data_IF_230208603284
#
_entry.id   IF_230208603284
#
_cell.length_a   1.000
_cell.length_b   1.000
_cell.length_c   1.000
_cell.angle_alpha   90.00
_cell.angle_beta   90.00
_cell.angle_gamma   90.00
#
_symmetry.space_group_name_H-M   'P 1'
#
loop_
_entity.id
_entity.type
_entity.pdbx_description
1 polymer ?
#
# COMPACT_ATOMS: atom_id res chain seq x y z
N UNK A 1 74.64 -49.77 23.71
CA UNK A 1 73.81 -49.40 24.81
C UNK A 1 72.96 -47.99 24.82
N UNK A 2 72.98 -47.65 23.69
CA UNK A 2 72.49 -46.23 23.36
C UNK A 2 70.71 -46.39 23.16
N UNK A 3 69.62 -47.27 23.26
CA UNK A 3 68.72 -47.28 22.86
C UNK A 3 67.77 -46.74 24.45
N UNK A 4 68.17 -47.32 24.91
CA UNK A 4 67.59 -46.82 26.62
C UNK A 4 67.41 -45.47 26.48
N UNK A 5 68.81 -44.55 26.68
CA UNK A 5 68.70 -43.23 26.68
C UNK A 5 67.38 -42.06 25.75
N UNK A 6 67.31 -43.10 24.32
CA UNK A 6 66.12 -42.30 23.82
C UNK A 6 64.96 -42.75 23.83
N UNK A 7 64.87 -44.12 24.54
CA UNK A 7 63.37 -44.36 24.61
C UNK A 7 62.47 -43.59 26.40
N UNK A 8 63.87 -42.97 26.82
CA UNK A 8 63.50 -42.17 28.36
C UNK A 8 62.86 -40.61 27.45
N UNK A 9 63.51 -40.15 26.50
CA UNK A 9 63.44 -39.05 26.00
C UNK A 9 62.39 -39.10 25.04
N UNK A 10 61.61 -39.69 24.66
CA UNK A 10 60.69 -40.29 23.96
C UNK A 10 59.19 -40.07 24.96
N UNK A 11 59.13 -40.97 26.19
CA UNK A 11 58.14 -40.70 27.14
C UNK A 11 58.04 -39.54 28.01
N UNK A 12 58.89 -38.77 28.37
CA UNK A 12 59.14 -37.32 28.50
C UNK A 12 58.27 -36.22 27.55
N UNK A 13 58.27 -36.49 26.17
CA UNK A 13 57.32 -35.80 25.12
C UNK A 13 55.91 -35.99 25.35
N UNK A 14 55.75 -36.94 25.47
CA UNK A 14 54.50 -37.47 25.82
C UNK A 14 53.05 -36.76 27.12
N UNK A 15 53.70 -36.30 27.84
CA UNK A 15 53.21 -35.72 28.97
C UNK A 15 52.60 -34.40 28.60
N UNK A 16 53.21 -33.66 27.98
CA UNK A 16 52.72 -32.16 27.43
C UNK A 16 51.87 -32.77 26.70
N UNK A 17 50.45 -32.95 27.07
CA UNK A 17 49.29 -33.23 26.43
C UNK A 17 47.98 -31.40 26.67
N UNK A 18 48.10 -30.66 25.94
CA UNK A 18 47.46 -29.62 26.13
C UNK A 18 45.76 -30.12 26.96
N UNK A 19 45.60 -29.57 27.86
CA UNK A 19 44.66 -29.21 28.40
C UNK A 19 44.16 -28.14 27.58
N UNK A 20 42.88 -28.18 26.92
CA UNK A 20 42.31 -27.16 26.40
C UNK A 20 41.20 -26.78 27.44
N UNK A 21 41.31 -26.02 28.54
CA UNK A 21 40.79 -25.18 28.92
C UNK A 21 39.06 -25.01 28.51
N UNK A 22 38.28 -25.85 28.26
CA UNK A 22 37.26 -25.78 28.24
C UNK A 22 36.63 -23.77 28.20
N UNK A 23 36.63 -22.82 27.94
CA UNK A 23 36.26 -21.71 28.43
C UNK A 23 34.56 -22.29 28.88
N UNK A 24 33.88 -21.98 29.49
CA UNK A 24 32.82 -21.57 30.07
C UNK A 24 32.27 -20.69 29.13
N UNK A 25 31.84 -20.59 28.26
CA UNK A 25 30.60 -19.43 27.75
C UNK A 25 29.88 -19.14 28.51
N UNK A 26 29.65 -17.97 28.57
CA UNK A 26 28.80 -17.35 29.69
C UNK A 26 27.22 -17.68 28.89
N UNK A 27 26.40 -18.77 29.77
CA UNK A 27 24.96 -18.91 29.93
C UNK A 27 24.48 -17.78 29.23
N UNK A 28 23.93 -18.40 27.91
CA UNK A 28 23.08 -17.51 26.52
C UNK A 28 21.54 -17.29 27.75
N UNK A 29 21.27 -15.97 27.52
CA UNK A 29 20.15 -15.28 27.99
C UNK A 29 19.03 -15.50 27.08
N UNK A 30 18.38 -16.84 26.56
CA UNK A 30 17.64 -16.96 25.78
C UNK A 30 16.17 -16.22 25.76
N UNK A 31 15.39 -15.60 26.77
CA UNK A 31 14.38 -15.24 27.10
C UNK A 31 14.58 -13.05 26.60
N UNK A 32 16.08 -13.34 26.80
CA UNK A 32 16.75 -11.58 26.51
C UNK A 32 17.09 -11.20 25.02
N UNK A 33 17.43 -12.80 24.27
CA UNK A 33 17.45 -12.75 23.32
C UNK A 33 16.62 -12.99 22.34
N UNK A 34 15.16 -13.40 22.32
CA UNK A 34 13.82 -14.04 22.03
C UNK A 34 13.04 -13.55 22.96
N UNK A 35 12.81 -12.31 23.38
CA UNK A 35 11.29 -11.89 24.12
C UNK A 35 10.46 -12.17 23.65
N UNK A 36 9.50 -13.14 24.20
CA UNK A 36 7.86 -13.94 23.92
C UNK A 36 7.18 -12.16 23.89
N UNK A 37 6.86 -12.35 22.95
CA UNK A 37 5.94 -10.74 22.90
C UNK A 37 4.37 -11.02 22.35
N UNK A 38 3.98 -12.65 23.20
CA UNK A 38 2.94 -13.52 22.91
C UNK A 38 2.49 -14.23 21.68
N UNK A 39 1.43 -14.76 21.42
CA UNK A 39 0.66 -15.11 20.34
C UNK A 39 0.50 -13.78 19.28
N UNK A 40 1.08 -13.84 18.30
CA UNK A 40 0.40 -13.19 17.39
C UNK A 40 -0.99 -13.40 17.12
N UNK A 41 -1.84 -12.36 16.65
CA UNK A 41 -3.35 -12.62 16.49
C UNK A 41 -2.82 -13.05 15.18
N UNK A 42 -3.79 -13.93 14.41
CA UNK A 42 -4.27 -14.10 12.84
C UNK A 42 -4.34 -12.82 12.06
N UNK A 43 -3.32 -12.32 11.07
CA UNK A 43 -4.22 -11.25 10.28
C UNK A 43 -5.00 -11.94 9.64
N UNK A 44 -6.76 -11.34 9.22
CA UNK A 44 -7.79 -12.14 8.63
C UNK A 44 -7.45 -10.88 7.26
N UNK A 45 -6.51 -11.84 6.15
CA UNK A 45 -7.00 -10.97 5.21
C UNK A 45 -8.70 -11.08 4.52
N UNK A 46 -9.10 -10.79 3.95
CA UNK A 46 -10.51 -10.43 3.23
C UNK A 46 -10.41 -10.90 1.63
N UNK A 47 -9.28 -11.69 1.04
CA UNK A 47 -8.80 -11.81 -0.34
C UNK A 47 -9.96 -12.37 -0.90
N UNK A 48 -11.50 -12.47 -0.30
CA UNK A 48 -12.42 -12.91 -1.18
C UNK A 48 -13.48 -12.27 -1.21
N UNK A 49 -13.40 -10.95 -0.67
CA UNK A 49 -14.44 -9.86 -0.55
C UNK A 49 -14.39 -9.28 -2.41
N UNK A 50 -15.86 -9.81 -2.54
CA UNK A 50 -16.69 -8.98 -3.62
C UNK A 50 -16.21 -7.28 -4.03
N UNK A 51 -15.94 -7.18 -5.18
CA UNK A 51 -15.95 -5.89 -5.41
C UNK A 51 -17.30 -5.36 -6.44
N UNK A 52 -17.99 -4.41 -5.70
CA UNK A 52 -19.17 -4.08 -6.63
C UNK A 52 -18.64 -3.18 -7.81
N UNK A 53 -19.13 -3.07 -8.59
CA UNK A 53 -18.48 -2.75 -10.16
C UNK A 53 -19.97 -1.12 -10.41
N UNK A 54 -19.46 0.14 -10.28
CA UNK A 54 -20.11 1.30 -10.85
C UNK A 54 -19.74 1.62 -12.24
N UNK A 55 -20.29 2.42 -12.92
CA UNK A 55 -20.31 3.09 -13.80
C UNK A 55 -18.71 4.39 -13.92
N UNK A 56 -18.18 4.37 -14.48
CA UNK A 56 -17.31 4.90 -14.33
C UNK A 56 -17.28 6.50 -15.33
N UNK A 57 -18.70 6.62 -15.90
CA UNK A 57 -18.83 7.46 -16.81
C UNK A 57 -20.03 8.38 -16.35
N UNK A 58 -20.57 7.92 -14.99
CA UNK A 58 -21.36 8.74 -14.38
C UNK A 58 -21.67 9.54 -13.61
N UNK A 59 -22.26 10.84 -14.06
CA UNK A 59 -22.26 12.05 -13.15
C UNK A 59 -22.16 12.40 -11.79
N UNK A 60 -21.66 13.20 -10.89
CA UNK A 60 -21.65 13.81 -9.22
C UNK A 60 -22.79 14.05 -9.15
N UNK A 61 -24.03 14.42 -10.41
CA UNK A 61 -25.14 14.62 -10.01
C UNK A 61 -26.06 13.43 -9.50
N UNK A 62 -25.72 12.37 -9.91
CA UNK A 62 -26.47 11.11 -10.21
C UNK A 62 -25.14 10.34 -8.79
N UNK A 63 -25.10 10.82 -8.04
CA UNK A 63 -24.44 10.33 -7.09
C UNK A 63 -25.64 10.41 -6.14
N UNK A 64 -25.34 8.21 -5.71
CA UNK A 64 -26.19 7.91 -4.01
C UNK A 64 -25.38 7.03 -3.71
N UNK A 65 -25.24 7.23 -2.42
CA UNK A 65 -24.27 7.02 -1.46
C UNK A 65 -24.99 5.37 -0.69
N UNK A 66 -23.40 4.12 -2.03
CA UNK A 66 -23.75 2.85 -1.55
C UNK A 66 -23.44 2.26 -0.86
N UNK A 67 -23.50 2.40 0.76
CA UNK A 67 -23.02 1.97 1.93
C UNK A 67 -24.26 1.17 2.65
N UNK A 68 -23.70 0.33 3.46
CA UNK A 68 -24.93 -0.27 4.43
C UNK A 68 -24.61 -0.20 5.91
N UNK A 69 -25.89 -0.51 6.60
CA UNK A 69 -25.25 -0.23 8.36
C UNK A 69 -25.14 -1.72 8.52
N UNK A 70 -24.38 -2.17 9.38
CA UNK A 70 -23.65 -3.29 10.36
C UNK A 70 -23.97 -3.05 11.92
N UNK A 71 -24.73 -3.41 12.16
CA UNK A 71 -25.16 -3.14 13.86
C UNK A 71 -24.50 -4.43 14.99
N UNK A 72 -23.81 -5.86 14.35
CA UNK A 72 -23.20 -6.22 15.10
C UNK A 72 -21.75 -6.32 14.82
N UNK A 73 -20.96 -6.32 15.88
CA UNK A 73 -18.68 -6.08 15.41
C UNK A 73 -18.56 -5.32 14.91
N UNK A 74 -19.00 -3.94 15.18
CA UNK A 74 -18.23 -3.02 14.32
C UNK A 74 -16.93 -2.75 14.50
N UNK A 75 -16.64 -2.67 13.43
CA UNK A 75 -15.02 -2.08 13.32
C UNK A 75 -14.82 -0.70 13.28
N UNK A 76 -13.63 -0.19 13.22
CA UNK A 76 -13.31 1.18 12.87
C UNK A 76 -11.92 0.94 12.02
N UNK A 77 -12.11 1.52 10.72
CA UNK A 77 -10.97 1.30 9.85
C UNK A 77 -10.14 2.67 9.55
N UNK A 78 -9.09 2.52 9.46
CA UNK A 78 -8.17 3.83 8.71
C UNK A 78 -8.15 3.33 6.96
N UNK A 79 -8.99 4.19 6.49
CA UNK A 79 -8.85 4.56 5.02
C UNK A 79 -7.81 5.14 4.56
N UNK A 80 -7.18 4.69 3.59
CA UNK A 80 -5.89 6.23 2.88
C UNK A 80 -6.27 5.57 1.63
N UNK A 81 -6.57 6.87 0.76
CA UNK A 81 -6.69 6.97 -0.36
C UNK A 81 -4.80 7.00 -0.87
N UNK A 82 -4.39 7.14 -1.61
CA UNK A 82 -3.03 7.42 -2.23
C UNK A 82 -3.24 7.86 -3.77
N UNK A 83 -3.26 9.42 -4.40
CA UNK A 83 -3.26 9.32 -5.68
C UNK A 83 -2.54 9.92 -6.45
N UNK A 84 -2.08 10.00 -7.78
CA UNK A 84 -1.04 10.83 -8.43
C UNK A 84 -0.81 10.98 -9.83
N UNK A 85 -0.91 11.86 -10.83
CA UNK A 85 -0.76 11.64 -12.42
C UNK A 85 0.74 12.36 -12.14
N UNK A 86 0.96 11.78 -14.03
CA UNK A 86 2.26 12.42 -14.26
C UNK A 86 1.88 12.73 -16.33
N UNK A 87 2.30 13.70 -16.26
CA UNK A 87 2.27 14.37 -17.91
C UNK A 87 3.62 14.89 -18.27
N UNK A 88 4.11 13.52 -18.86
CA UNK A 88 5.31 14.28 -19.74
C UNK A 88 5.47 14.36 -21.40
N UNK A 89 6.69 15.31 -21.49
CA UNK A 89 6.68 15.58 -23.17
C UNK A 89 7.38 14.80 -24.10
N UNK A 90 7.20 15.07 -25.29
CA UNK A 90 8.28 13.89 -26.27
C UNK A 90 9.18 13.33 -25.85
N UNK A 91 9.81 14.10 -25.38
CA UNK A 91 11.60 14.02 -24.69
C UNK A 91 11.49 13.35 -23.29
N UNK A 92 10.18 12.90 -22.97
CA UNK A 92 9.98 12.40 -21.69
C UNK A 92 10.14 13.57 -20.18
N UNK A 93 10.42 15.08 -20.65
CA UNK A 93 10.18 15.74 -19.44
C UNK A 93 9.06 16.28 -18.85
N UNK A 94 9.04 16.32 -17.84
CA UNK A 94 7.66 16.71 -16.93
C UNK A 94 7.14 17.85 -17.54
N UNK A 95 6.02 17.92 -17.93
CA UNK A 95 5.03 19.29 -18.38
C UNK A 95 4.87 20.24 -17.39
N UNK A 96 5.29 21.57 -17.74
CA UNK A 96 4.69 22.40 -16.44
C UNK A 96 3.26 22.53 -16.17
N UNK A 97 3.11 22.88 -14.98
CA UNK A 97 1.76 23.71 -14.69
C UNK A 97 1.04 24.09 -15.38
N UNK A 98 0.97 24.85 -15.52
CA UNK A 98 0.41 26.10 -16.85
C UNK A 98 0.12 25.61 -18.13
N UNK A 99 0.60 24.09 -18.63
CA UNK A 99 0.88 23.54 -20.23
C UNK A 99 0.04 22.26 -19.88
N UNK A 100 -0.32 21.86 -18.47
CA UNK A 100 -1.02 20.54 -18.52
C UNK A 100 -2.61 20.52 -19.29
N UNK A 101 -2.48 19.47 -20.17
CA UNK A 101 -3.74 19.05 -20.82
C UNK A 101 -4.31 17.76 -20.63
N UNK A 102 -3.72 17.26 -19.40
CA UNK A 102 -4.50 16.04 -18.46
C UNK A 102 -5.51 16.74 -17.75
N UNK A 103 -6.97 15.76 -17.98
CA UNK A 103 -8.28 15.98 -17.52
C UNK A 103 -8.06 15.03 -16.42
N UNK A 104 -7.54 14.22 -15.96
CA UNK A 104 -7.72 12.70 -14.93
C UNK A 104 -8.74 13.37 -13.52
N UNK A 105 -9.50 12.62 -13.13
CA UNK A 105 -9.98 12.55 -11.90
C UNK A 105 -9.96 11.24 -11.18
N UNK A 106 -9.57 11.46 -9.99
CA UNK A 106 -10.29 10.39 -8.95
C UNK A 106 -11.42 10.53 -7.93
N UNK A 107 -12.53 9.85 -8.19
CA UNK A 107 -13.71 10.17 -6.91
C UNK A 107 -13.66 9.10 -5.86
N UNK A 108 -13.63 9.56 -4.89
CA UNK A 108 -13.92 8.64 -3.78
C UNK A 108 -14.94 9.49 -2.53
N UNK A 109 -15.78 8.29 -1.64
CA UNK A 109 -16.51 8.76 -0.86
C UNK A 109 -15.85 9.06 0.60
N UNK A 110 -16.34 10.37 1.29
CA UNK A 110 -16.09 11.11 2.55
C UNK A 110 -17.18 10.12 3.77
N UNK A 111 -16.27 10.56 4.65
CA UNK A 111 -17.07 10.26 5.90
C UNK A 111 -18.89 10.46 6.54
N UNK A 112 -18.67 11.78 5.70
CA UNK A 112 -19.85 12.70 5.68
C UNK A 112 -20.91 11.65 4.57
N UNK A 113 -20.40 10.92 4.13
CA UNK A 113 -21.32 10.29 2.52
C UNK A 113 -21.51 11.18 1.62
N UNK A 114 -20.47 12.10 1.42
CA UNK A 114 -20.53 12.65 0.20
C UNK A 114 -19.43 12.37 -0.95
N UNK A 115 -19.80 12.21 -2.02
CA UNK A 115 -19.00 11.76 -3.09
C UNK A 115 -18.19 13.47 -3.24
N UNK A 116 -16.11 13.16 -3.12
CA UNK A 116 -15.64 14.02 -3.39
C UNK A 116 -14.81 13.67 -4.87
N UNK A 117 -14.31 14.99 -5.73
CA UNK A 117 -13.59 14.55 -7.08
C UNK A 117 -12.03 15.21 -6.25
N UNK A 118 -11.30 14.42 -7.04
CA UNK A 118 -9.64 14.82 -7.05
C UNK A 118 -9.25 14.99 -8.33
N UNK A 119 -8.70 16.10 -8.77
CA UNK A 119 -8.87 16.45 -10.36
C UNK A 119 -7.17 16.84 -10.98
N UNK A 120 -6.85 16.55 -12.16
CA UNK A 120 -5.43 16.93 -12.27
C UNK A 120 -6.20 18.70 -13.65
N UNK A 121 -7.48 18.54 -13.26
CA UNK A 121 -7.67 20.10 -14.43
C UNK A 121 -8.07 21.00 -13.35
N UNK A 122 -7.44 22.02 -13.40
CA UNK A 122 -7.52 23.18 -12.35
C UNK A 122 -8.65 24.17 -12.78
N UNK A 123 -9.29 24.04 -13.63
CA UNK A 123 -10.20 24.61 -14.38
C UNK A 123 -11.81 23.38 -13.66
N UNK A 124 -11.82 22.19 -13.06
CA UNK A 124 -12.87 21.84 -13.08
C UNK A 124 -13.25 22.05 -11.19
N UNK A 125 -14.96 22.61 -11.72
CA UNK A 125 -15.54 23.28 -10.47
C UNK A 125 -15.74 22.41 -9.17
N UNK A 126 -15.87 20.56 -10.26
CA UNK A 126 -16.64 20.31 -8.81
C UNK A 126 -15.21 19.48 -7.92
N UNK A 127 -14.10 19.97 -8.31
CA UNK A 127 -13.12 19.38 -7.60
C UNK A 127 -12.76 19.83 -6.39
N UNK A 128 -13.04 18.64 -5.22
CA UNK A 128 -12.21 19.60 -3.80
C UNK A 128 -10.77 19.57 -3.61
N UNK A 129 -10.46 18.76 -4.65
CA UNK A 129 -8.61 18.67 -4.38
C UNK A 129 -7.92 18.95 -5.78
N UNK A 130 -6.67 19.50 -6.22
CA UNK A 130 -6.20 19.32 -7.49
C UNK A 130 -5.30 18.74 -7.33
N UNK A 131 -4.95 17.41 -8.16
CA UNK A 131 -3.05 17.59 -8.38
C UNK A 131 -2.30 18.24 -8.66
N UNK A 132 -1.29 17.96 -8.37
CA UNK A 132 0.07 18.48 -8.96
C UNK A 132 0.86 17.73 -9.92
N UNK A 133 1.48 17.64 -11.26
CA UNK A 133 2.39 16.84 -11.87
C UNK A 133 3.35 15.79 -11.16
N UNK A 134 3.09 14.96 -11.33
CA UNK A 134 4.07 13.54 -10.48
C UNK A 134 4.47 14.14 -8.81
N UNK A 135 3.19 14.68 -8.48
CA UNK A 135 3.09 14.52 -7.10
C UNK A 135 2.14 13.59 -6.50
N UNK A 136 2.65 12.84 -5.57
CA UNK A 136 1.65 11.83 -4.94
C UNK A 136 0.30 13.03 -4.08
N UNK A 137 -0.84 12.71 -3.71
CA UNK A 137 -1.59 13.16 -2.89
C UNK A 137 -2.37 12.01 -2.10
N UNK A 138 -1.90 12.05 -0.90
CA UNK A 138 -2.74 11.19 0.58
C UNK A 138 -3.81 11.84 0.88
N UNK A 139 -4.75 11.15 1.21
CA UNK A 139 -5.67 11.43 1.70
C UNK A 139 -6.07 10.34 2.81
N UNK A 140 -6.11 10.67 4.29
CA UNK A 140 -6.68 9.56 5.07
C UNK A 140 -8.01 9.80 6.09
N UNK A 141 -8.34 9.16 6.41
CA UNK A 141 -9.65 9.08 7.32
C UNK A 141 -10.19 7.82 7.99
N UNK A 142 -11.26 8.06 9.26
CA UNK A 142 -11.54 6.74 9.89
C UNK A 142 -12.69 6.66 8.84
N UNK A 143 -13.55 5.72 8.97
CA UNK A 143 -14.68 4.80 8.81
C UNK A 143 -14.91 3.58 9.04
N UNK A 144 -16.25 3.30 9.16
CA UNK A 144 -16.74 2.01 10.06
C UNK A 144 -16.75 1.41 8.98
N UNK A 145 -17.56 -0.10 9.83
CA UNK A 145 -17.86 -1.52 9.19
C UNK A 145 -19.16 -0.80 8.51
N UNK A 146 -19.59 -1.21 7.25
CA UNK A 146 -20.55 -0.98 6.28
C UNK A 146 -20.06 -0.20 5.32
N UNK A 147 -19.26 1.19 5.90
CA UNK A 147 -18.79 1.81 4.82
C UNK A 147 -18.06 1.31 3.23
N UNK A 148 -18.54 2.40 2.02
CA UNK A 148 -18.44 1.73 0.92
C UNK A 148 -17.00 2.27 0.63
N UNK A 149 -15.63 1.60 0.86
CA UNK A 149 -14.17 1.48 0.35
C UNK A 149 -14.58 1.86 -0.95
N UNK A 150 -14.87 3.07 -1.37
CA UNK A 150 -15.31 3.36 -2.68
C UNK A 150 -13.97 4.13 -3.82
N UNK A 151 -13.63 3.71 -5.17
CA UNK A 151 -12.78 4.14 -5.53
C UNK A 151 -13.06 4.52 -7.23
N UNK A 152 -13.47 5.40 -7.77
CA UNK A 152 -13.46 5.83 -8.96
C UNK A 152 -12.27 7.00 -9.50
N UNK A 153 -12.07 6.25 -10.96
CA UNK A 153 -10.49 6.50 -11.82
C UNK A 153 -11.35 6.70 -13.40
N UNK A 154 -10.87 8.04 -14.06
CA UNK A 154 -11.66 8.29 -14.86
C UNK A 154 -10.98 9.69 -15.73
N UNK A 155 -10.97 9.59 -16.69
CA UNK A 155 -10.92 11.24 -17.64
C UNK A 155 -9.64 11.07 -19.10
N UNK A 156 -9.90 12.04 -19.52
CA UNK A 156 -8.63 12.05 -20.59
C UNK A 156 -7.43 12.67 -20.38
N UNK A 157 -6.14 12.22 -21.03
CA UNK A 157 -4.96 12.92 -21.39
C UNK A 157 -4.06 12.54 -22.57
N UNK A 158 -3.27 13.31 -22.96
CA UNK A 158 -1.97 13.48 -23.86
C UNK A 158 -1.79 11.94 -23.82
N UNK A 159 -0.53 11.92 -24.99
CA UNK A 159 0.21 10.81 -25.24
C UNK A 159 1.31 10.91 -23.76
N UNK A 160 1.92 10.06 -23.39
CA UNK A 160 2.95 9.57 -22.46
C UNK A 160 2.30 10.47 -20.91
N UNK A 161 1.04 10.46 -20.32
CA UNK A 161 0.25 10.96 -19.23
C UNK A 161 -0.51 9.30 -18.92
N UNK A 162 -0.22 9.76 -17.70
CA UNK A 162 -0.67 8.29 -17.13
C UNK A 162 -1.50 9.26 -15.22
N UNK A 163 -2.37 8.02 -14.75
CA UNK A 163 -2.87 8.68 -13.56
C UNK A 163 -3.31 6.89 -12.21
N UNK A 164 -2.20 7.25 -11.16
CA UNK A 164 -2.08 6.05 -10.49
C UNK A 164 -3.25 6.46 -8.94
N UNK A 165 -4.12 5.48 -8.59
CA UNK A 165 -4.55 5.76 -7.26
C UNK A 165 -4.83 4.44 -6.72
N UNK A 166 -4.80 4.57 -5.21
CA UNK A 166 -5.10 3.35 -4.43
C UNK A 166 -6.00 3.77 -3.52
N UNK A 167 -6.66 3.13 -3.17
CA UNK A 167 -7.34 3.21 -1.69
C UNK A 167 -7.38 2.16 -0.92
N UNK A 168 -7.41 2.36 0.09
CA UNK A 168 -7.38 0.92 1.40
C UNK A 168 -7.59 1.14 2.56
N UNK A 169 -8.01 -0.33 3.38
CA UNK A 169 -8.68 0.38 4.72
C UNK A 169 -7.44 -0.97 5.58
N UNK A 170 -7.24 -0.46 6.57
CA UNK A 170 -6.91 -1.03 7.67
C UNK A 170 -7.64 -1.09 9.26
N UNK A 171 -8.07 -2.09 9.61
CA UNK A 171 -8.74 -1.92 11.07
C UNK A 171 -7.74 -1.13 11.58
N UNK A 172 -8.47 -0.44 13.19
CA UNK A 172 -7.78 -0.09 13.93
C UNK A 172 -7.07 -1.29 15.02
N UNK A 173 -7.71 -2.27 15.07
CA UNK A 173 -6.67 -3.18 15.84
C UNK A 173 -5.90 -3.42 14.91
N UNK A 174 -5.47 -3.54 13.54
CA UNK A 174 -4.58 -3.96 12.44
C UNK A 174 -4.47 -5.48 11.82
N UNK A 175 -5.55 -6.07 12.49
CA UNK A 175 -5.50 -7.51 12.20
C UNK A 175 -6.37 -7.94 10.91
N UNK A 176 -7.27 -6.65 10.71
CA UNK A 176 -7.77 -6.94 9.22
C UNK A 176 -7.44 -6.33 9.02
N UNK A 177 -7.18 -6.37 7.23
CA UNK A 177 -7.00 -5.54 6.31
C UNK A 177 -8.05 -6.17 5.05
N UNK A 178 -8.64 -4.94 4.32
CA UNK A 178 -9.30 -5.07 3.35
C UNK A 178 -8.62 -4.90 1.98
N UNK A 179 -9.04 -5.32 1.03
CA UNK A 179 -8.37 -5.86 -0.12
C UNK A 179 -8.04 -4.21 -0.94
N UNK A 180 -7.29 -3.69 -1.55
CA UNK A 180 -7.15 -2.43 -2.08
C UNK A 180 -7.17 -2.58 -3.28
N UNK A 181 -8.07 -1.55 -3.45
CA UNK A 181 -8.64 -1.11 -5.21
C UNK A 181 -7.57 -0.09 -5.44
N UNK A 182 -6.80 -0.53 -6.76
CA UNK A 182 -6.25 0.19 -7.39
C UNK A 182 -6.48 0.38 -8.89
N UNK A 183 -5.64 1.56 -9.19
CA UNK A 183 -5.76 1.54 -11.03
C UNK A 183 -4.47 2.68 -10.85
N UNK A 184 -3.86 1.94 -12.06
CA UNK A 184 -2.93 2.17 -12.27
C UNK A 184 -2.69 2.30 -14.40
N UNK A 185 -3.13 3.67 -14.77
CA UNK A 185 -3.67 3.75 -16.28
C UNK A 185 -2.57 4.50 -17.21
N UNK A 186 -2.54 4.45 -18.55
CA UNK A 186 -1.77 5.00 -19.00
C UNK A 186 -2.12 5.22 -20.35
N UNK A 187 -2.46 6.09 -21.02
CA UNK A 187 -2.32 7.07 -22.14
C UNK A 187 -1.32 7.02 -23.13
N UNK A 188 -1.52 6.30 -24.20
CA UNK A 188 -0.31 6.14 -25.40
C UNK A 188 -0.74 6.86 -26.52
N UNK A 189 -1.78 6.80 -26.86
CA UNK A 189 -2.33 7.27 -27.99
C UNK A 189 -2.63 8.81 -28.68
N UNK A 190 -1.59 9.08 -29.69
CA UNK A 190 -1.40 10.49 -30.28
C UNK A 190 -3.30 11.31 -30.01
N UNK A 191 -2.92 12.38 -28.95
CA UNK A 191 -3.59 13.54 -29.20
C UNK A 191 -4.68 13.24 -27.60
N UNK A 192 -5.42 13.94 -27.55
CA UNK A 192 -6.20 13.80 -26.18
C UNK A 192 -7.33 12.84 -26.16
N UNK A 193 -6.76 11.88 -25.01
CA UNK A 193 -7.79 10.61 -25.40
C UNK A 193 -8.52 10.41 -23.89
N UNK A 194 -9.07 9.12 -23.96
CA UNK A 194 -9.63 8.60 -22.36
C UNK A 194 -9.18 7.83 -22.22
N UNK A 195 -8.35 7.20 -21.02
CA UNK A 195 -7.99 6.20 -20.57
C UNK A 195 -8.62 4.66 -20.88
N UNK A 196 -7.99 3.69 -21.25
CA UNK A 196 -8.70 2.75 -21.73
C UNK A 196 -8.99 1.64 -20.63
N UNK A 197 -8.75 1.85 -19.17
CA UNK A 197 -8.96 1.08 -18.01
C UNK A 197 -10.23 2.08 -16.83
N UNK A 198 -10.54 3.16 -17.50
CA UNK A 198 -11.47 3.89 -16.34
C UNK A 198 -12.66 2.66 -15.48
N UNK A 199 -11.98 3.26 -14.40
CA UNK A 199 -12.49 1.79 -13.21
C UNK A 199 -13.75 2.65 -12.45
N UNK A 200 -14.52 2.18 -11.98
CA UNK A 200 -15.53 2.56 -10.68
C UNK A 200 -15.75 1.51 -10.12
N UNK A 201 -15.43 0.80 -8.80
CA UNK A 201 -16.42 0.68 -7.91
C UNK A 201 -16.20 0.75 -6.16
N UNK A 202 -16.83 -0.31 -5.41
CA UNK A 202 -16.43 -0.01 -4.09
C UNK A 202 -16.30 -1.50 -3.47
N UNK A 203 -15.58 -1.77 -2.34
CA UNK A 203 -15.82 -3.10 -1.33
C UNK A 203 -16.51 -2.31 -0.10
N UNK A 204 -17.89 -2.61 0.46
CA UNK A 204 -18.40 -2.85 1.42
C UNK A 204 -17.22 -3.00 2.82
N UNK A 205 -16.84 -2.01 3.50
CA UNK A 205 -15.84 -2.63 4.69
C UNK A 205 -16.63 -3.30 6.17
N UNK A 206 -16.52 -5.12 6.35
CA UNK A 206 -17.18 -5.77 7.08
C UNK A 206 -17.16 -5.13 8.76
#
# INVERSE_FOLDING_TARGET
>A
MNLIKYALLGLTLLTLGCSKSGEDYPEEDYEALFPFKGVDKPKISYEDQTIQLGDPDASVADYVYPGVEIKENVREYKVTLVCSFNEVDILGERVKEDDISSRYFVRYITPDKQLRVISANKRDETASVFLSNGKEQTITFTAKSGYPMYLCVNGVGPRGSSIKATISAVSEDGFTIVKPLTVNEHQNEEGIDKIKGPFCGYIILP
#
